data_IF_127315515836
#
_entry.id   IF_127315515836
#
_cell.length_a   1.000
_cell.length_b   1.000
_cell.length_c   1.000
_cell.angle_alpha   90.00
_cell.angle_beta   90.00
_cell.angle_gamma   90.00
#
_symmetry.space_group_name_H-M   'P 1'
#
loop_
_entity.id
_entity.type
_entity.pdbx_description
1 polymer ?
#
# COMPACT_ATOMS: atom_id res chain seq x y z
N UNK A 1 -7.21 -8.30 -23.37
CA UNK A 1 -7.08 -9.39 -22.14
C UNK A 1 -6.26 -8.95 -21.12
N UNK A 2 -6.14 -7.76 -20.26
CA UNK A 2 -5.07 -7.53 -19.46
C UNK A 2 -4.41 -8.54 -18.21
N UNK A 3 -3.43 -9.04 -18.29
CA UNK A 3 -2.97 -9.00 -17.17
C UNK A 3 -3.06 -8.07 -15.86
N UNK A 4 -3.86 -9.06 -14.55
CA UNK A 4 -3.98 -7.82 -13.21
C UNK A 4 -2.55 -8.38 -12.70
N UNK A 5 -1.88 -7.12 -12.39
CA UNK A 5 -0.68 -7.26 -11.49
C UNK A 5 -0.81 -7.05 -10.20
N UNK A 6 -0.28 -7.58 -9.77
CA UNK A 6 -0.74 -7.84 -7.84
C UNK A 6 0.94 -7.16 -7.26
N UNK A 7 0.29 -6.86 -6.16
CA UNK A 7 2.09 -6.04 -5.53
C UNK A 7 1.36 -6.51 -4.49
N UNK A 8 1.86 -7.02 -3.17
CA UNK A 8 2.36 -7.25 -1.54
C UNK A 8 3.16 -6.62 -1.21
N UNK A 9 2.96 -5.70 -0.22
CA UNK A 9 4.02 -5.23 1.00
C UNK A 9 3.66 -5.31 2.06
N UNK A 10 4.90 -6.08 2.83
CA UNK A 10 4.99 -6.12 4.33
C UNK A 10 5.80 -5.14 4.72
N UNK A 11 5.03 -4.52 5.89
CA UNK A 11 6.11 -3.61 6.85
C UNK A 11 5.88 -4.31 7.70
N UNK A 12 7.29 -4.32 8.45
CA UNK A 12 7.39 -4.64 10.08
C UNK A 12 7.68 -4.10 10.59
N UNK A 13 7.13 -3.75 12.23
CA UNK A 13 7.96 -2.98 12.81
C UNK A 13 7.40 -2.93 14.05
N UNK A 14 8.56 -2.99 15.02
CA UNK A 14 8.00 -3.39 16.91
C UNK A 14 7.23 -3.06 17.40
N UNK A 15 6.83 -1.41 17.15
CA UNK A 15 6.03 -0.99 17.38
C UNK A 15 4.65 -0.50 17.42
N UNK A 16 4.42 -1.31 15.22
CA UNK A 16 3.16 -1.22 14.87
C UNK A 16 1.55 -0.89 15.46
N UNK A 17 0.99 0.11 15.73
CA UNK A 17 -0.36 0.33 16.47
C UNK A 17 -1.71 0.05 15.23
N UNK A 18 -2.48 -0.24 16.06
CA UNK A 18 -3.78 0.07 15.16
C UNK A 18 -4.14 1.06 14.74
N UNK A 19 -3.68 2.19 15.32
CA UNK A 19 -3.66 3.80 15.13
C UNK A 19 -2.98 3.55 13.96
N UNK A 20 -2.11 3.16 13.60
CA UNK A 20 -1.00 3.55 12.50
C UNK A 20 -1.78 2.89 11.49
N UNK A 21 -2.81 1.60 11.11
CA UNK A 21 -3.52 1.01 10.49
C UNK A 21 -4.02 2.09 9.28
N UNK A 22 -5.11 2.87 10.39
CA UNK A 22 -6.08 4.14 9.97
C UNK A 22 -5.51 4.90 9.55
N UNK A 23 -4.46 5.53 9.82
CA UNK A 23 -3.80 6.42 9.12
C UNK A 23 -3.18 6.47 8.16
N UNK A 24 -2.45 5.18 7.86
CA UNK A 24 -1.84 4.35 6.54
C UNK A 24 -3.64 4.85 5.74
N UNK A 25 -4.63 4.10 6.27
CA UNK A 25 -5.33 3.97 5.52
C UNK A 25 -5.84 4.51 4.57
N UNK A 26 -5.92 5.92 5.78
CA UNK A 26 -6.15 7.49 5.10
C UNK A 26 -5.65 7.62 4.10
N UNK A 27 -3.73 7.53 4.27
CA UNK A 27 -2.53 7.70 3.30
C UNK A 27 -3.05 7.88 2.18
N UNK A 28 -2.79 5.99 1.81
CA UNK A 28 -3.40 5.29 0.59
C UNK A 28 -4.55 5.46 0.34
N UNK A 29 -4.61 6.72 -1.11
CA UNK A 29 -5.67 7.17 -1.44
C UNK A 29 -6.15 6.31 -2.92
N UNK A 30 -6.78 5.35 -2.57
CA UNK A 30 -5.67 4.33 -4.17
C UNK A 30 -6.40 4.77 -5.42
N UNK A 31 -7.48 5.39 -5.26
CA UNK A 31 -8.73 5.65 -6.37
C UNK A 31 -7.92 6.84 -6.93
N UNK A 32 -6.82 7.61 -6.78
CA UNK A 32 -6.25 8.76 -6.99
C UNK A 32 -4.86 8.24 -7.45
N UNK A 33 -4.53 7.15 -7.91
CA UNK A 33 -3.79 6.96 -8.17
C UNK A 33 -4.09 5.47 -8.88
N UNK A 34 -5.34 5.61 -10.02
CA UNK A 34 -5.73 3.91 -10.58
C UNK A 34 -5.43 2.51 -10.30
N UNK A 35 -5.56 2.39 -9.25
CA UNK A 35 -5.46 1.25 -8.44
C UNK A 35 -6.67 0.70 -8.55
N UNK A 36 -6.83 -0.84 -9.16
CA UNK A 36 -8.24 -0.85 -9.33
C UNK A 36 -9.03 -2.02 -8.07
N UNK A 37 -7.76 -2.19 -7.31
CA UNK A 37 -7.81 -2.70 -6.11
C UNK A 37 -7.08 -2.11 -5.19
N UNK A 38 -7.30 -1.98 -3.63
CA UNK A 38 -5.84 -1.76 -2.50
C UNK A 38 -7.03 -2.68 -1.26
N UNK A 39 -6.33 -3.38 -0.77
CA UNK A 39 -6.74 -3.89 0.44
C UNK A 39 -5.65 -3.55 1.64
N UNK A 40 -5.68 -3.37 2.98
CA UNK A 40 -4.56 -2.96 3.61
C UNK A 40 -4.78 -4.01 5.08
N UNK A 41 -4.28 -5.14 5.44
CA UNK A 41 -4.70 -5.94 5.96
C UNK A 41 -3.44 -5.79 8.00
N UNK A 42 -3.93 -5.74 8.89
CA UNK A 42 -3.07 -5.55 9.88
C UNK A 42 -3.10 -6.93 10.43
N UNK A 43 -2.13 -7.58 10.65
CA UNK A 43 -1.96 -8.83 11.42
C UNK A 43 -0.91 -8.42 12.73
N UNK A 44 -1.91 -8.47 14.02
CA UNK A 44 -1.32 -8.12 15.49
C UNK A 44 -1.02 -8.89 15.91
N UNK A 45 -1.05 -10.40 15.83
CA UNK A 45 0.27 -11.51 15.89
C UNK A 45 1.21 -11.42 15.79
N UNK A 46 2.11 -10.91 14.32
CA UNK A 46 2.91 -10.88 13.95
C UNK A 46 3.48 -9.54 13.75
N UNK A 47 3.15 -8.54 13.99
CA UNK A 47 3.52 -7.17 14.56
C UNK A 47 3.81 -6.63 12.39
N UNK A 48 2.68 -7.19 11.52
CA UNK A 48 3.38 -6.76 10.24
C UNK A 48 1.85 -5.89 9.59
N UNK A 49 1.92 -5.00 9.03
CA UNK A 49 0.93 -3.98 8.11
C UNK A 49 1.54 -5.07 6.69
N UNK A 50 0.25 -5.39 5.96
CA UNK A 50 0.26 -5.93 4.46
C UNK A 50 -0.47 -5.09 3.73
N UNK A 51 -0.12 -4.75 2.76
CA UNK A 51 -0.71 -3.80 1.91
C UNK A 51 -0.84 -4.43 0.27
N UNK A 52 -1.99 -4.96 0.04
CA UNK A 52 -2.01 -5.43 -1.30
C UNK A 52 -2.87 -4.44 -2.58
N UNK A 53 -1.60 -4.41 -3.27
CA UNK A 53 -2.25 -3.69 -4.40
C UNK A 53 -2.54 -4.19 -5.99
N UNK A 54 -3.77 -4.08 -6.09
CA UNK A 54 -3.86 -4.78 -7.58
C UNK A 54 -4.31 -3.31 -9.21
N UNK A 55 -3.40 -3.26 -9.95
CA UNK A 55 -3.88 -2.79 -11.22
C UNK A 55 -4.25 -3.50 -12.31
N UNK A 56 -5.16 -3.00 -12.96
CA UNK A 56 -5.07 -3.78 -14.52
C UNK A 56 -4.71 -3.01 -15.79
N UNK A 57 -3.40 -2.23 -15.11
CA UNK A 57 -3.05 -1.06 -16.20
C UNK A 57 -1.65 -2.17 -17.36
N UNK A 58 -1.91 -1.34 -18.00
CA UNK A 58 -0.65 -2.10 -19.04
C UNK A 58 0.91 -1.72 -18.18
N UNK A 59 1.53 -2.87 -18.52
CA UNK A 59 3.34 -2.43 -18.16
C UNK A 59 3.81 -1.06 -18.30
N UNK A 60 2.99 -0.30 -19.44
CA UNK A 60 4.01 1.25 -19.56
C UNK A 60 3.47 2.34 -18.29
N UNK A 61 1.81 1.50 -18.21
CA UNK A 61 1.68 2.65 -17.12
C UNK A 61 1.77 1.94 -15.67
N UNK A 62 2.51 0.52 -15.58
CA UNK A 62 2.61 0.30 -14.56
C UNK A 62 3.56 1.03 -13.81
N UNK A 63 4.61 1.76 -14.46
CA UNK A 63 5.90 2.57 -14.15
C UNK A 63 5.26 3.82 -12.92
N UNK A 64 4.33 4.34 -13.67
CA UNK A 64 3.68 5.68 -13.23
C UNK A 64 3.10 5.13 -11.92
N UNK A 65 2.42 3.88 -12.03
CA UNK A 65 1.26 3.24 -10.62
C UNK A 65 2.75 3.37 -9.71
N UNK A 66 3.90 2.57 -10.09
CA UNK A 66 4.62 2.58 -8.71
C UNK A 66 5.47 3.24 -8.38
N UNK A 67 5.27 4.47 -9.02
CA UNK A 67 5.90 5.77 -8.68
C UNK A 67 4.78 6.32 -7.42
N UNK A 68 3.90 6.33 -7.70
CA UNK A 68 2.82 6.30 -7.08
C UNK A 68 2.55 5.62 -5.86
N UNK A 69 2.22 4.40 -5.76
CA UNK A 69 3.00 3.62 -4.81
C UNK A 69 4.02 3.68 -4.12
N UNK A 70 5.28 4.01 -4.62
CA UNK A 70 6.84 4.27 -3.62
C UNK A 70 6.22 5.46 -2.97
N UNK A 71 5.40 6.63 -3.64
CA UNK A 71 5.10 7.64 -2.78
C UNK A 71 3.90 7.24 -1.85
N UNK A 72 3.19 6.69 -1.57
CA UNK A 72 2.00 6.09 -0.56
C UNK A 72 2.68 5.39 0.36
N UNK A 73 3.65 4.45 -0.12
CA UNK A 73 4.86 3.82 0.73
C UNK A 73 5.61 4.63 1.71
N UNK A 74 5.96 5.81 1.12
CA UNK A 74 6.81 6.84 1.65
C UNK A 74 5.49 7.17 2.83
N UNK A 75 4.93 7.62 2.22
CA UNK A 75 3.84 8.28 3.44
C UNK A 75 3.67 7.78 4.69
N UNK A 76 3.26 5.83 4.34
CA UNK A 76 3.20 5.54 5.21
C UNK A 76 4.34 5.37 6.20
N UNK A 77 5.12 5.41 5.57
CA UNK A 77 6.79 5.00 6.81
C UNK A 77 6.58 6.50 7.16
N UNK A 78 6.65 7.65 6.61
CA UNK A 78 6.58 8.77 7.33
C UNK A 78 5.79 8.79 9.01
N UNK A 79 4.25 8.46 8.51
CA UNK A 79 3.26 7.99 9.69
C UNK A 79 4.18 7.63 10.95
N UNK A 80 4.44 6.53 10.25
CA UNK A 80 5.43 5.37 11.48
C UNK A 80 6.69 5.85 12.01
N UNK A 81 7.05 7.21 11.75
CA UNK A 81 8.40 7.63 12.29
C UNK A 81 8.00 8.52 13.36
N UNK A 82 6.84 8.99 12.98
CA UNK A 82 5.83 10.44 14.20
C UNK A 82 5.36 9.87 15.20
#
# INVERSE_FOLDING_TARGET
>A
MYKAIKISLKIRGENLKREDLNAIKKALKPDDVGLTHTSIKYDTSKGYLEIFIETSRSIDSLRGTLNDLLRCLKTALNILED
#
